data_IF_458203069072
#
_entry.id   IF_458203069072
#
_cell.length_a   1.000
_cell.length_b   1.000
_cell.length_c   1.000
_cell.angle_alpha   90.00
_cell.angle_beta   90.00
_cell.angle_gamma   90.00
#
_symmetry.space_group_name_H-M   'P 1'
#
loop_
_entity.id
_entity.type
_entity.pdbx_description
1 polymer ?
#
# COMPACT_ATOMS: atom_id res chain seq x y z
N UNK A 1 35.53 -20.06 9.42
CA UNK A 1 33.57 -19.95 9.03
C UNK A 1 33.16 -19.03 9.83
N UNK A 2 33.54 -17.84 9.11
CA UNK A 2 33.05 -16.57 10.26
C UNK A 2 31.10 -16.58 10.44
N UNK A 3 30.67 -17.21 11.45
CA UNK A 3 29.51 -17.12 11.58
C UNK A 3 28.57 -15.25 11.33
N UNK A 4 28.27 -14.95 10.08
CA UNK A 4 27.78 -14.04 9.97
C UNK A 4 26.50 -13.82 10.62
N UNK A 5 26.15 -12.96 11.92
CA UNK A 5 24.80 -12.71 12.51
C UNK A 5 24.16 -12.12 11.68
N UNK A 6 22.77 -12.47 11.24
CA UNK A 6 21.56 -12.05 10.93
C UNK A 6 21.41 -10.75 10.84
N UNK A 7 21.52 -9.90 10.29
CA UNK A 7 21.64 -8.42 10.09
C UNK A 7 20.12 -8.22 10.29
N UNK A 8 19.68 -7.79 11.35
CA UNK A 8 17.76 -7.59 11.22
C UNK A 8 17.63 -6.45 10.23
N UNK A 9 16.66 -7.25 9.98
CA UNK A 9 15.79 -6.50 8.62
C UNK A 9 15.71 -4.62 8.96
N UNK A 10 15.77 -4.61 10.02
CA UNK A 10 15.67 -2.83 10.03
C UNK A 10 16.61 -1.93 9.96
N UNK A 11 18.11 -2.61 9.92
CA UNK A 11 19.73 -2.47 9.62
C UNK A 11 19.51 -1.97 8.03
N UNK A 12 19.39 -3.55 7.28
CA UNK A 12 19.57 -3.72 5.72
C UNK A 12 18.91 -2.01 4.97
N UNK A 13 17.91 -1.50 5.02
CA UNK A 13 17.90 -0.36 4.51
C UNK A 13 19.17 0.95 4.55
N UNK A 14 19.14 0.77 5.70
CA UNK A 14 20.69 1.48 6.45
C UNK A 14 21.85 1.32 5.34
N UNK A 15 22.25 0.64 5.67
CA UNK A 15 23.15 0.07 4.20
C UNK A 15 22.89 -0.09 3.08
N UNK A 16 22.05 0.00 2.52
CA UNK A 16 21.45 0.26 1.28
C UNK A 16 21.49 1.76 1.42
N UNK A 17 21.11 2.21 1.80
CA UNK A 17 21.34 3.56 2.06
C UNK A 17 22.54 3.99 1.56
N UNK A 18 23.31 3.59 2.81
CA UNK A 18 24.69 4.42 2.73
C UNK A 18 25.29 3.96 1.69
N UNK A 19 25.67 2.83 0.78
CA UNK A 19 26.06 2.51 -0.05
C UNK A 19 25.43 2.80 -1.92
N UNK A 20 24.34 3.36 -1.40
CA UNK A 20 23.90 3.92 -2.70
C UNK A 20 24.13 5.14 -3.07
N UNK A 21 24.31 6.03 -3.90
CA UNK A 21 24.50 7.56 -3.95
C UNK A 21 23.05 7.61 -5.13
N UNK A 22 22.50 6.88 -5.67
CA UNK A 22 21.24 7.08 -6.16
C UNK A 22 20.42 6.43 -6.11
N UNK A 23 19.83 5.88 -4.74
CA UNK A 23 18.92 4.33 -4.41
C UNK A 23 17.83 4.28 -5.06
N UNK A 24 16.93 3.61 -5.58
CA UNK A 24 15.71 3.20 -5.84
C UNK A 24 14.95 2.79 -4.48
N UNK A 25 13.80 3.23 -4.37
CA UNK A 25 12.86 2.68 -3.42
C UNK A 25 11.65 2.41 -4.29
N UNK A 26 11.02 1.19 -3.68
CA UNK A 26 9.96 0.69 -4.09
C UNK A 26 8.63 1.57 -2.49
N UNK A 27 8.26 2.43 -2.67
CA UNK A 27 7.86 3.45 -1.90
C UNK A 27 6.20 3.30 -1.86
N UNK A 28 5.53 2.41 -1.41
CA UNK A 28 4.18 2.40 -1.72
C UNK A 28 3.00 1.85 -0.91
N UNK A 29 2.08 2.05 -0.56
CA UNK A 29 0.68 1.67 0.54
C UNK A 29 0.82 0.16 0.14
N UNK A 30 0.37 -0.61 1.20
CA UNK A 30 0.49 -2.01 0.88
C UNK A 30 -0.87 -2.82 0.68
N UNK A 31 -0.59 -3.50 -0.61
CA UNK A 31 -1.84 -4.58 -1.27
C UNK A 31 -2.31 -3.95 -2.13
N UNK A 32 -1.16 -4.01 -2.71
CA UNK A 32 -0.73 -2.83 -4.33
C UNK A 32 -0.03 -3.73 -5.59
N UNK A 33 -0.17 -5.08 -5.29
CA UNK A 33 0.87 -5.75 -5.86
C UNK A 33 2.53 -5.47 -6.03
N UNK A 34 2.93 -5.20 -4.99
CA UNK A 34 4.23 -4.59 -4.82
C UNK A 34 5.22 -5.65 -4.83
N UNK A 35 4.88 -7.23 -4.36
CA UNK A 35 5.60 -8.05 -4.28
C UNK A 35 6.29 -8.45 -5.72
N UNK A 36 5.61 -8.32 -6.94
CA UNK A 36 5.63 -8.29 -8.20
C UNK A 36 7.20 -7.43 -8.48
N UNK A 37 7.54 -5.97 -8.28
CA UNK A 37 8.04 -5.31 -8.54
C UNK A 37 9.22 -5.44 -7.24
N UNK A 38 9.33 -5.98 -6.20
CA UNK A 38 9.98 -6.16 -4.99
C UNK A 38 11.38 -7.71 -5.40
N UNK A 39 10.67 -8.50 -6.63
CA UNK A 39 11.39 -9.58 -6.53
C UNK A 39 12.43 -8.83 -8.02
N UNK A 40 11.46 -8.26 -8.69
CA UNK A 40 12.22 -8.14 -10.53
C UNK A 40 13.25 -6.24 -10.22
N UNK A 41 13.37 -5.59 -8.98
CA UNK A 41 14.25 -4.70 -8.29
C UNK A 41 15.46 -5.12 -8.05
N UNK A 42 16.48 -5.51 -7.87
CA UNK A 42 17.47 -5.63 -7.28
C UNK A 42 18.11 -4.46 -6.08
N UNK A 43 18.40 -4.80 -4.55
CA UNK A 43 18.89 -3.42 -4.19
C UNK A 43 17.73 -2.37 -4.04
N UNK A 44 16.78 -2.80 -4.67
CA UNK A 44 15.83 -1.76 -4.02
C UNK A 44 15.29 -1.63 -2.10
N UNK A 45 15.07 -0.46 -2.02
CA UNK A 45 14.44 -0.24 -0.68
C UNK A 45 12.90 -0.38 -0.12
N UNK A 46 12.59 -1.59 0.12
CA UNK A 46 10.90 -1.19 0.03
C UNK A 46 10.36 -0.36 1.05
N UNK A 47 9.73 0.14 1.26
CA UNK A 47 8.60 0.91 2.28
C UNK A 47 7.25 0.69 1.85
N UNK A 48 6.71 0.86 3.25
CA UNK A 48 5.12 1.16 2.91
C UNK A 48 4.91 2.26 3.49
N UNK A 49 5.15 2.71 5.36
CA UNK A 49 4.98 3.92 5.61
C UNK A 49 6.31 4.55 6.22
N UNK A 50 6.40 5.44 6.24
CA UNK A 50 7.87 6.28 6.74
C UNK A 50 7.43 7.57 7.20
N UNK A 51 6.59 8.49 6.62
CA UNK A 51 6.08 9.60 7.55
C UNK A 51 4.78 9.50 8.55
N UNK A 52 4.51 8.74 8.31
CA UNK A 52 2.63 8.26 9.22
C UNK A 52 3.64 7.91 10.28
N UNK A 53 3.60 8.37 12.04
CA UNK A 53 4.25 7.58 13.10
C UNK A 53 2.63 6.48 13.28
N UNK A 54 2.20 6.85 12.83
CA UNK A 54 0.50 5.79 13.36
C UNK A 54 0.19 5.00 11.91
N UNK A 55 0.66 4.52 11.75
CA UNK A 55 0.44 4.36 10.28
C UNK A 55 -0.37 2.94 10.47
N UNK A 56 0.76 2.57 11.95
CA UNK A 56 -0.19 0.62 12.63
C UNK A 56 -1.71 0.87 13.03
N UNK A 57 -1.91 2.17 13.78
CA UNK A 57 -3.31 1.99 14.46
C UNK A 57 -4.19 2.71 13.43
N UNK A 58 -3.72 2.87 12.13
CA UNK A 58 -4.64 3.04 10.57
C UNK A 58 -4.81 1.81 10.45
N UNK A 59 -4.15 1.00 9.86
CA UNK A 59 -4.49 0.05 9.49
C UNK A 59 -4.50 -1.40 10.08
N UNK A 60 -4.51 -1.41 11.57
CA UNK A 60 -5.10 -2.35 12.62
C UNK A 60 -4.45 -1.90 13.78
N UNK A 61 -5.94 -1.30 14.18
CA UNK A 61 -5.91 -1.13 16.38
C UNK A 61 -5.42 -1.95 16.84
N UNK A 62 -5.84 -3.39 16.69
CA UNK A 62 -5.52 -4.69 17.49
C UNK A 62 -4.54 -4.71 17.68
N UNK A 63 -3.45 -4.69 16.15
CA UNK A 63 -2.29 -5.35 16.10
C UNK A 63 -1.59 -4.12 16.35
N UNK A 64 -1.86 -2.85 16.73
CA UNK A 64 -1.19 -2.04 17.24
C UNK A 64 -1.02 -2.02 19.00
N UNK A 65 -2.19 -2.27 19.54
CA UNK A 65 -2.30 -2.88 21.35
C UNK A 65 -1.70 -4.06 21.27
N UNK A 66 -1.69 -4.98 20.34
CA UNK A 66 -0.29 -6.09 20.75
C UNK A 66 1.15 -5.45 20.65
N UNK A 67 1.78 -4.45 20.57
CA UNK A 67 2.93 -4.09 20.41
C UNK A 67 3.19 -2.99 21.70
N UNK A 68 4.41 -3.17 21.75
CA UNK A 68 4.38 -1.82 23.43
C UNK A 68 4.46 -0.65 22.47
N UNK A 69 3.63 0.55 22.49
CA UNK A 69 3.29 1.32 21.66
C UNK A 69 4.43 2.30 21.80
N UNK A 70 5.40 2.88 22.84
CA UNK A 70 6.28 3.86 22.75
C UNK A 70 7.52 3.33 22.61
N UNK A 71 7.78 2.18 22.43
CA UNK A 71 9.31 2.28 22.05
C UNK A 71 8.83 1.72 20.23
N UNK A 72 7.86 1.65 20.43
CA UNK A 72 7.75 1.43 18.24
C UNK A 72 7.62 2.95 17.97
N UNK A 73 6.93 3.57 18.75
CA UNK A 73 6.72 5.24 18.51
C UNK A 73 8.40 5.55 18.55
N UNK A 74 9.15 5.94 19.13
CA UNK A 74 10.54 6.19 19.23
C UNK A 74 11.03 5.78 18.10
N UNK A 75 11.23 4.25 18.12
CA UNK A 75 11.91 3.82 16.62
C UNK A 75 11.40 4.35 15.34
N UNK A 76 10.17 4.84 15.32
CA UNK A 76 9.59 4.93 13.74
C UNK A 76 9.95 6.24 13.81
N UNK A 77 9.97 7.02 14.83
CA UNK A 77 10.52 8.72 14.73
C UNK A 77 12.03 8.78 14.31
N UNK A 78 12.61 8.04 14.71
CA UNK A 78 14.25 7.90 14.63
C UNK A 78 14.56 7.57 13.15
N UNK A 79 14.05 6.33 13.30
CA UNK A 79 14.25 5.85 11.44
C UNK A 79 13.14 6.83 10.69
N UNK A 80 12.43 7.72 10.70
CA UNK A 80 12.09 8.66 9.84
C UNK A 80 13.24 9.86 9.83
N UNK A 81 12.82 10.06 10.61
CA UNK A 81 14.36 11.73 11.21
C UNK A 81 15.70 11.36 10.13
N UNK A 82 16.00 10.06 10.43
CA UNK A 82 17.82 9.47 9.92
C UNK A 82 17.26 9.18 8.49
N UNK A 83 16.56 8.91 8.06
CA UNK A 83 15.94 8.54 6.81
C UNK A 83 15.35 9.12 5.87
N UNK A 84 15.01 10.32 6.12
CA UNK A 84 14.50 11.15 5.61
C UNK A 84 15.68 12.31 5.23
N UNK A 85 16.45 12.71 6.10
CA UNK A 85 17.76 13.13 5.96
C UNK A 85 18.91 12.46 5.00
N UNK A 86 19.02 11.90 5.21
CA UNK A 86 19.49 10.43 4.01
C UNK A 86 19.58 10.50 2.70
N UNK A 87 17.73 10.58 2.55
CA UNK A 87 17.50 10.65 1.13
C UNK A 87 17.73 11.81 0.61
N UNK A 88 17.49 12.77 1.50
CA UNK A 88 17.38 14.71 0.85
C UNK A 88 19.33 14.68 0.75
N UNK A 89 20.00 14.20 1.09
CA UNK A 89 21.14 14.06 0.68
C UNK A 89 22.00 13.63 -0.07
N UNK A 90 21.39 12.56 -0.81
CA UNK A 90 21.47 11.72 -2.01
C UNK A 90 21.48 12.70 -3.39
N UNK A 91 22.24 11.93 -4.79
CA UNK A 91 22.34 12.97 -5.70
C UNK A 91 21.25 12.67 -6.76
N UNK A 92 20.07 11.46 -6.48
CA UNK A 92 19.29 11.64 -6.89
C UNK A 92 18.33 10.38 -6.33
N UNK A 93 17.05 10.31 -5.71
CA UNK A 93 16.04 9.53 -5.56
C UNK A 93 15.21 9.38 -6.44
N UNK A 94 15.13 7.42 -6.71
CA UNK A 94 13.90 7.45 -7.60
C UNK A 94 12.77 6.47 -6.68
N UNK A 95 11.96 6.99 -7.02
CA UNK A 95 10.59 6.40 -6.53
C UNK A 95 9.58 5.68 -7.33
N UNK A 96 9.16 4.23 -7.14
CA UNK A 96 8.01 3.88 -7.75
C UNK A 96 7.37 3.50 -6.79
N UNK A 97 5.81 3.65 -7.18
CA UNK A 97 4.59 3.97 -6.04
C UNK A 97 3.35 3.24 -7.16
N UNK A 98 3.16 2.19 -6.38
CA UNK A 98 1.84 1.47 -7.68
C UNK A 98 0.54 1.74 -6.83
N UNK A 99 -0.87 2.08 -7.62
CA UNK A 99 -1.71 2.60 -7.46
C UNK A 99 -2.61 1.49 -7.52
N UNK A 100 -3.67 1.47 -6.79
CA UNK A 100 -4.73 0.23 -6.93
C UNK A 100 -6.25 0.85 -6.83
N UNK A 101 -6.98 0.44 -7.29
CA UNK A 101 -8.47 0.61 -6.83
C UNK A 101 -8.99 0.66 -5.50
N UNK A 102 -9.35 1.80 -4.46
CA UNK A 102 -9.34 1.68 -3.51
C UNK A 102 -10.16 0.26 -2.37
N UNK A 103 -11.21 0.15 -2.84
CA UNK A 103 -12.18 -0.93 -2.51
C UNK A 103 -11.55 -2.42 -2.25
N UNK A 104 -10.77 -2.70 -3.45
CA UNK A 104 -10.47 -4.13 -3.65
C UNK A 104 -8.62 -3.99 -2.87
N UNK A 105 -8.12 -2.75 -2.78
CA UNK A 105 -7.04 -2.40 -2.46
C UNK A 105 -7.53 -2.71 -0.45
N UNK A 106 -8.42 -2.34 0.04
CA UNK A 106 -8.96 -2.29 1.49
C UNK A 106 -9.32 -3.90 1.62
N UNK A 107 -10.17 -4.54 0.53
CA UNK A 107 -11.07 -5.68 0.92
C UNK A 107 -9.33 -6.93 0.66
N UNK A 108 -8.76 -6.94 -0.16
CA UNK A 108 -6.83 -7.32 0.33
C UNK A 108 -6.44 -7.06 1.38
N UNK A 109 -6.53 -6.14 2.07
CA UNK A 109 -5.76 -5.82 3.34
C UNK A 109 -6.63 -6.38 4.43
N UNK A 110 -7.93 -6.37 4.81
CA UNK A 110 -8.72 -7.25 5.65
C UNK A 110 -8.51 -8.91 5.48
N UNK A 111 -8.62 -9.33 4.15
CA UNK A 111 -8.23 -10.50 4.06
C UNK A 111 -6.54 -11.00 4.76
N UNK A 112 -5.87 -10.14 4.35
CA UNK A 112 -4.48 -10.54 4.75
C UNK A 112 -4.46 -10.26 6.45
N UNK A 113 -5.33 -9.53 7.32
CA UNK A 113 -5.23 -9.16 8.41
C UNK A 113 -6.51 -10.17 9.21
N UNK A 114 -7.42 -11.07 8.34
CA UNK A 114 -8.27 -11.71 8.69
C UNK A 114 -8.46 -12.19 10.37
N UNK A 115 -7.76 -12.94 11.01
CA UNK A 115 -7.12 -13.52 12.01
C UNK A 115 -7.50 -12.20 13.19
N UNK A 116 -7.04 -11.28 13.05
CA UNK A 116 -6.37 -10.22 13.71
C UNK A 116 -7.85 -9.20 13.99
N UNK A 117 -9.02 -9.68 12.46
CA UNK A 117 -10.21 -8.46 12.48
C UNK A 117 -11.35 -9.54 13.74
N UNK A 118 -11.27 -10.35 13.19
CA UNK A 118 -12.32 -11.52 13.37
C UNK A 118 -11.84 -11.93 15.48
N UNK A 119 -10.52 -11.65 15.89
CA UNK A 119 -10.25 -11.76 17.09
C UNK A 119 -10.99 -11.07 17.69
N UNK A 120 -10.70 -9.39 17.55
CA UNK A 120 -11.63 -8.55 17.73
C UNK A 120 -12.67 -8.10 17.87
N UNK A 121 -13.41 -8.76 16.80
CA UNK A 121 -14.76 -8.62 16.78
C UNK A 121 -15.41 -10.29 18.09
N UNK A 122 -14.47 -10.87 17.91
CA UNK A 122 -15.27 -11.86 18.99
C UNK A 122 -15.11 -11.63 20.47
N UNK A 123 -13.85 -10.72 20.57
CA UNK A 123 -13.58 -10.85 21.98
C UNK A 123 -14.68 -9.70 22.65
N UNK A 124 -15.06 -8.69 21.82
CA UNK A 124 -15.78 -7.03 22.32
C UNK A 124 -17.28 -7.15 21.69
N UNK A 125 -17.67 -8.44 21.50
CA UNK A 125 -19.34 -8.95 20.72
C UNK A 125 -19.77 -10.13 20.71
N UNK A 126 -20.38 -10.66 21.86
CA UNK A 126 -21.03 -11.54 22.25
C UNK A 126 -21.90 -12.16 21.33
N UNK A 127 -22.53 -11.32 20.59
CA UNK A 127 -23.41 -11.98 19.24
C UNK A 127 -22.82 -12.37 18.32
N UNK A 128 -21.42 -12.01 17.94
CA UNK A 128 -20.62 -12.21 16.90
C UNK A 128 -20.58 -13.91 16.58
N UNK A 129 -20.66 -14.93 18.20
CA UNK A 129 -20.98 -16.25 18.10
C UNK A 129 -22.18 -16.52 17.56
N UNK A 130 -22.87 -16.19 17.34
CA UNK A 130 -24.22 -16.22 16.78
C UNK A 130 -24.59 -15.80 15.53
N UNK A 131 -24.20 -14.85 14.59
CA UNK A 131 -24.37 -14.51 13.49
C UNK A 131 -23.63 -15.42 12.36
N UNK A 132 -24.40 -15.35 11.05
CA UNK A 132 -23.95 -15.89 10.14
C UNK A 132 -22.71 -15.22 9.62
N UNK A 133 -21.53 -16.17 8.98
CA UNK A 133 -20.02 -15.57 8.93
C UNK A 133 -19.89 -14.69 8.07
N UNK A 134 -20.57 -14.76 6.79
CA UNK A 134 -20.85 -13.70 5.86
C UNK A 134 -21.24 -12.40 6.43
N UNK A 135 -22.29 -11.79 7.03
CA UNK A 135 -22.24 -10.97 7.88
C UNK A 135 -21.11 -10.52 9.10
N UNK A 136 -20.97 -11.23 9.61
CA UNK A 136 -19.94 -11.27 10.76
C UNK A 136 -18.21 -10.30 9.67
N UNK A 137 -18.75 -11.36 8.40
CA UNK A 137 -17.19 -10.45 7.64
C UNK A 137 -17.59 -9.07 7.09
N UNK A 138 -18.82 -9.02 6.60
CA UNK A 138 -19.20 -7.46 6.14
C UNK A 138 -18.69 -6.43 7.46
N UNK A 139 -19.77 -6.73 8.51
CA UNK A 139 -19.52 -5.84 9.92
C UNK A 139 -18.05 -5.50 10.05
N UNK A 140 -17.04 -6.62 10.31
CA UNK A 140 -15.48 -6.27 10.13
C UNK A 140 -15.46 -5.23 9.42
N UNK A 141 -15.37 -5.45 7.91
CA UNK A 141 -15.02 -5.17 6.51
C UNK A 141 -15.24 -3.25 7.49
N UNK A 142 -16.19 -3.12 7.67
CA UNK A 142 -16.76 -1.87 7.15
C UNK A 142 -16.43 -1.13 8.86
N UNK A 143 -16.11 -1.53 10.00
CA UNK A 143 -16.22 -1.27 11.12
C UNK A 143 -14.87 -1.33 11.53
N UNK A 144 -13.53 -2.40 11.14
CA UNK A 144 -12.49 -1.79 11.22
C UNK A 144 -11.76 -1.81 10.38
N UNK A 145 -11.68 -1.74 9.19
CA UNK A 145 -11.13 -0.87 8.16
C UNK A 145 -10.77 0.25 7.82
N UNK A 146 -9.16 0.64 8.43
CA UNK A 146 -9.90 2.26 7.93
C UNK A 146 -9.64 2.61 6.19
N UNK A 147 -10.75 2.76 5.83
CA UNK A 147 -11.05 3.20 4.43
C UNK A 147 -10.25 4.27 3.85
N UNK A 148 -10.07 5.40 5.15
CA UNK A 148 -9.41 6.78 4.40
C UNK A 148 -8.01 6.48 4.11
N UNK A 149 -7.08 5.42 4.62
CA UNK A 149 -6.02 5.07 4.22
C UNK A 149 -5.47 5.67 3.08
N UNK A 150 -5.98 4.35 2.24
CA UNK A 150 -5.46 4.54 0.29
C UNK A 150 -5.74 6.08 0.61
N UNK A 151 -6.69 6.64 0.16
CA UNK A 151 -7.00 7.83 -0.26
C UNK A 151 -6.09 8.97 0.22
N UNK A 152 -5.60 8.67 1.54
CA UNK A 152 -4.65 10.08 2.37
C UNK A 152 -3.49 9.30 2.28
N UNK A 153 -2.64 8.38 1.08
CA UNK A 153 -1.17 7.56 1.29
C UNK A 153 -0.75 8.69 0.93
N UNK A 154 -0.98 9.53 -0.51
CA UNK A 154 0.31 10.37 -1.11
C UNK A 154 0.10 11.80 -0.54
N UNK A 155 -0.65 12.34 0.29
CA UNK A 155 -0.53 13.44 0.82
C UNK A 155 0.23 13.09 2.22
N UNK A 156 0.18 11.86 3.22
CA UNK A 156 0.40 11.77 4.30
C UNK A 156 1.94 10.99 4.47
N UNK A 157 2.78 10.52 3.62
CA UNK A 157 3.62 9.56 2.99
C UNK A 157 4.23 10.29 1.71
N UNK A 158 4.18 10.62 0.76
CA UNK A 158 4.53 10.98 -0.45
C UNK A 158 5.06 12.46 -0.18
N UNK A 159 4.12 13.30 -0.09
CA UNK A 159 4.50 14.53 -0.08
C UNK A 159 4.68 14.91 0.83
N UNK A 160 4.50 14.90 1.83
CA UNK A 160 5.85 15.06 2.87
C UNK A 160 7.33 14.77 3.38
N UNK A 161 7.13 13.65 2.57
CA UNK A 161 8.93 13.13 2.61
C UNK A 161 9.54 14.04 1.27
N UNK A 162 9.41 14.40 -0.11
CA UNK A 162 9.58 14.66 -1.10
C UNK A 162 9.18 15.77 -1.70
N UNK A 163 8.18 16.52 -1.15
CA UNK A 163 7.28 17.84 -1.34
C UNK A 163 6.52 17.73 -2.86
N UNK A 164 6.61 16.45 -3.40
CA UNK A 164 5.61 16.31 -4.55
C UNK A 164 4.14 15.88 -4.12
N UNK A 165 3.35 16.73 -4.81
CA UNK A 165 2.29 16.74 -4.64
C UNK A 165 1.81 15.94 -6.05
N UNK A 166 1.24 15.26 -5.89
CA UNK A 166 1.00 14.08 -6.92
C UNK A 166 -0.16 14.82 -7.66
N UNK A 167 -1.47 15.11 -7.25
CA UNK A 167 -2.69 15.67 -7.50
C UNK A 167 -2.62 17.06 -7.89
N UNK A 168 -1.36 17.80 -8.04
CA UNK A 168 -1.07 18.86 -8.60
C UNK A 168 -1.54 18.62 -10.52
N UNK A 169 -0.85 17.61 -10.93
CA UNK A 169 -0.66 17.16 -12.08
C UNK A 169 -1.59 16.69 -12.65
N UNK A 170 -2.30 16.49 -13.79
CA UNK A 170 -3.09 15.70 -14.55
C UNK A 170 -2.05 14.14 -14.65
N UNK A 171 -3.26 12.79 -14.20
CA UNK A 171 -2.68 11.66 -14.48
C UNK A 171 -2.87 11.23 -16.06
N UNK A 172 -1.82 10.79 -16.24
CA UNK A 172 -2.14 9.67 -17.72
C UNK A 172 -3.08 8.43 -17.25
N UNK A 173 -4.20 8.37 -17.65
CA UNK A 173 -5.23 7.41 -17.24
C UNK A 173 -4.47 6.19 -18.85
N UNK A 174 -4.57 6.13 -19.72
CA UNK A 174 -4.58 5.40 -20.85
C UNK A 174 -3.08 4.95 -21.01
N UNK A 175 -1.69 5.80 -20.52
CA UNK A 175 -0.84 4.89 -20.49
C UNK A 175 -0.98 4.17 -18.70
N UNK A 176 -1.32 4.87 -17.93
CA UNK A 176 -1.77 4.08 -16.51
C UNK A 176 -0.39 4.50 -15.74
N UNK A 177 0.36 5.87 -16.02
CA UNK A 177 1.64 5.74 -15.46
C UNK A 177 1.85 7.49 -15.66
N UNK A 178 2.74 8.07 -14.61
CA UNK A 178 3.24 9.23 -14.52
C UNK A 178 4.60 9.56 -13.68
N UNK A 179 5.08 10.27 -14.15
CA UNK A 179 6.45 11.05 -13.40
C UNK A 179 6.56 12.21 -13.36
N UNK A 180 7.15 12.22 -12.23
CA UNK A 180 7.18 13.47 -11.23
C UNK A 180 8.54 13.70 -10.89
N UNK A 181 8.66 14.68 -10.34
CA UNK A 181 10.17 15.70 -10.42
C UNK A 181 9.99 16.70 -9.12
N UNK A 182 11.30 16.58 -8.31
CA UNK A 182 11.04 17.85 -7.53
C UNK A 182 12.45 17.83 -6.44
N UNK A 183 13.23 18.42 -6.42
CA UNK A 183 14.85 18.15 -6.20
C UNK A 183 15.20 17.54 -6.71
N UNK A 184 15.96 16.70 -5.89
CA UNK A 184 16.57 15.53 -6.14
C UNK A 184 16.01 14.17 -6.21
N UNK A 185 13.96 14.01 -5.95
CA UNK A 185 13.59 13.17 -6.19
C UNK A 185 13.04 12.91 -7.31
N UNK A 186 12.61 11.53 -7.96
CA UNK A 186 11.74 11.47 -9.09
C UNK A 186 10.90 10.89 -8.53
N UNK A 187 9.71 10.10 -9.03
CA UNK A 187 8.51 9.42 -8.64
C UNK A 187 7.91 9.11 -9.78
N UNK A 188 7.84 7.91 -10.19
CA UNK A 188 7.00 7.38 -11.26
C UNK A 188 5.79 6.80 -10.10
N UNK A 189 4.85 7.13 -10.53
CA UNK A 189 3.42 6.61 -10.22
C UNK A 189 2.65 5.18 -11.32
N UNK A 190 2.55 4.68 -10.94
CA UNK A 190 2.14 3.42 -11.59
C UNK A 190 0.81 2.56 -11.18
N UNK A 191 -0.16 2.64 -12.04
CA UNK A 191 -1.76 1.75 -12.04
C UNK A 191 -1.20 0.15 -11.86
N UNK A 192 -1.50 -0.49 -11.40
CA UNK A 192 -1.16 -2.13 -10.76
C UNK A 192 -2.28 -2.58 -11.89
N UNK A 193 -3.05 -2.44 -12.27
CA UNK A 193 -3.82 -3.20 -13.95
C UNK A 193 -2.79 -2.69 -15.22
N UNK A 194 -2.28 -1.80 -14.97
CA UNK A 194 -1.03 -1.05 -15.85
C UNK A 194 0.03 -1.68 -16.15
N UNK A 195 0.60 -2.37 -14.92
CA UNK A 195 1.99 -2.53 -14.66
C UNK A 195 2.49 -3.51 -15.73
N UNK A 196 2.26 -4.42 -16.45
CA UNK A 196 3.08 -5.43 -17.83
C UNK A 196 3.03 -4.05 -18.58
N UNK A 197 2.04 -3.59 -18.84
CA UNK A 197 2.28 -2.54 -20.71
C UNK A 197 3.38 -1.57 -20.10
N UNK A 198 3.58 -1.24 -18.89
CA UNK A 198 4.43 0.30 -17.93
C UNK A 198 6.01 -0.55 -17.93
N UNK A 199 6.05 -1.97 -18.43
CA UNK A 199 8.05 -2.42 -17.80
C UNK A 199 9.09 -1.58 -18.23
N UNK A 200 8.40 -1.35 -19.85
CA UNK A 200 9.27 -0.58 -20.64
C UNK A 200 9.83 0.75 -19.99
N UNK A 201 8.74 1.58 -20.04
CA UNK A 201 8.81 2.73 -18.86
C UNK A 201 9.38 2.97 -17.82
N UNK A 202 9.03 1.45 -17.15
CA UNK A 202 9.81 1.60 -15.50
C UNK A 202 11.11 1.44 -15.72
N UNK A 203 11.24 0.52 -17.05
CA UNK A 203 12.87 0.23 -16.93
C UNK A 203 13.63 1.95 -17.44
N UNK A 204 12.95 1.96 -18.27
CA UNK A 204 13.66 3.42 -18.63
C UNK A 204 13.96 4.58 -17.47
N UNK A 205 12.70 4.92 -16.64
CA UNK A 205 12.66 5.40 -15.19
C UNK A 205 14.23 5.10 -14.50
N UNK A 206 14.33 3.68 -14.29
CA UNK A 206 14.68 3.35 -13.19
C UNK A 206 16.56 3.17 -13.74
N UNK A 207 16.56 3.22 -15.16
CA UNK A 207 18.26 3.32 -16.06
C UNK A 207 18.81 1.67 -16.16
N UNK A 208 17.66 0.51 -15.44
CA UNK A 208 17.95 -0.63 -15.49
C UNK A 208 16.87 -1.71 -16.14
N UNK A 209 17.13 -2.73 -16.47
CA UNK A 209 15.95 -3.74 -16.97
C UNK A 209 15.07 -4.59 -15.68
N UNK A 210 13.77 -3.98 -16.18
CA UNK A 210 12.87 -4.90 -15.12
C UNK A 210 12.30 -5.70 -15.92
N UNK A 211 11.85 -6.70 -15.12
CA UNK A 211 11.17 -7.92 -15.81
C UNK A 211 10.29 -8.19 -14.82
N UNK A 212 8.73 -7.65 -15.10
CA UNK A 212 7.94 -8.07 -13.94
C UNK A 212 7.50 -9.74 -13.53
N UNK A 213 7.71 -10.21 -12.09
CA UNK A 213 7.48 -11.40 -12.41
C UNK A 213 6.02 -11.45 -11.56
N UNK A 214 4.74 -12.13 -12.16
CA UNK A 214 3.81 -12.31 -11.58
C UNK A 214 3.94 -13.40 -10.61
N UNK A 215 3.24 -13.21 -9.47
CA UNK A 215 3.17 -14.43 -8.80
C UNK A 215 1.82 -14.61 -8.55
N UNK A 216 1.06 -15.42 -9.15
CA UNK A 216 -0.73 -15.27 -8.52
C UNK A 216 -0.93 -15.97 -7.28
N UNK A 217 -0.14 -15.26 -6.13
CA UNK A 217 -0.04 -16.05 -4.95
C UNK A 217 -1.37 -16.04 -3.94
N UNK A 218 -2.54 -14.91 -4.79
CA UNK A 218 -4.12 -15.14 -4.43
C UNK A 218 -4.47 -16.54 -4.27
N UNK A 219 -4.48 -17.45 -4.50
CA UNK A 219 -5.28 -18.50 -5.14
C UNK A 219 -5.10 -19.58 -4.35
N UNK A 220 -3.51 -19.68 -3.32
CA UNK A 220 -2.88 -20.32 -2.64
C UNK A 220 -3.27 -20.20 -1.13
N UNK A 221 -3.62 -18.66 -0.74
CA UNK A 221 -4.29 -18.77 0.72
C UNK A 221 -5.18 -19.22 1.21
N UNK A 222 -4.80 -19.50 2.68
CA UNK A 222 -5.94 -20.13 3.40
C UNK A 222 -7.12 -19.38 3.69
N UNK A 223 -7.18 -18.33 3.25
CA UNK A 223 -8.53 -17.51 3.35
C UNK A 223 -9.03 -16.85 1.64
N UNK A 224 -8.65 -17.92 0.62
CA UNK A 224 -9.45 -17.72 -0.64
C UNK A 224 -10.33 -18.14 -0.87
N UNK A 225 -10.82 -19.42 0.04
CA UNK A 225 -12.56 -19.69 -0.04
C UNK A 225 -13.38 -18.60 0.47
N UNK A 226 -13.64 -17.95 1.61
CA UNK A 226 -13.55 -17.04 2.38
C UNK A 226 -14.13 -15.62 1.62
N UNK A 227 -12.74 -15.28 1.02
CA UNK A 227 -12.54 -13.93 0.03
C UNK A 227 -13.85 -14.25 -1.26
N UNK A 228 -13.50 -15.76 -1.83
CA UNK A 228 -14.97 -15.76 -2.70
C UNK A 228 -16.16 -15.82 -2.58
N UNK A 229 -16.30 -16.27 -1.03
CA UNK A 229 -17.49 -15.89 -0.42
C UNK A 229 -17.76 -14.64 -0.39
N UNK A 230 -17.04 -14.09 0.15
CA UNK A 230 -17.17 -12.20 0.35
C UNK A 230 -17.67 -11.41 -0.68
N UNK A 231 -16.44 -12.03 -1.67
CA UNK A 231 -17.03 -11.10 -3.01
C UNK A 231 -18.16 -11.31 -3.46
N UNK A 232 -18.90 -12.47 -3.31
CA UNK A 232 -20.29 -12.95 -3.78
C UNK A 232 -21.23 -11.92 -3.15
N UNK A 233 -21.00 -12.53 -1.98
CA UNK A 233 -22.24 -11.69 -0.67
C UNK A 233 -21.55 -9.87 -0.56
N UNK A 234 -20.90 -9.71 -1.10
CA UNK A 234 -20.68 -8.20 -0.91
C UNK A 234 -21.57 -7.36 -1.00
N UNK A 235 -22.22 -6.85 -0.11
CA UNK A 235 -22.86 -5.24 0.08
C UNK A 235 -23.07 -4.60 0.56
N UNK A 236 -21.78 -3.54 0.19
CA UNK A 236 -21.07 -2.56 1.39
C UNK A 236 -22.45 -1.13 1.56
N UNK A 237 -22.19 -0.67 2.41
CA UNK A 237 -23.27 0.85 2.70
C UNK A 237 -22.81 1.72 1.22
N UNK A 238 -23.61 2.05 0.65
CA UNK A 238 -23.98 2.78 -0.61
C UNK A 238 -22.73 4.25 -0.14
N UNK A 239 -22.66 4.98 1.40
CA UNK A 239 -21.96 5.74 1.86
C UNK A 239 -20.55 5.80 1.70
N UNK A 240 -20.05 4.44 2.47
CA UNK A 240 -19.10 3.66 1.92
C UNK A 240 -18.40 3.90 0.67
N UNK A 241 -18.73 3.65 -0.26
CA UNK A 241 -18.45 2.78 -1.14
C UNK A 241 -18.95 4.24 -2.51
N UNK A 242 -19.74 5.46 -2.08
CA UNK A 242 -19.50 6.62 -2.77
C UNK A 242 -18.27 8.07 -2.24
N UNK A 243 -18.12 7.43 -0.76
CA UNK A 243 -17.00 8.03 -0.58
C UNK A 243 -15.68 7.79 -1.18
N UNK A 244 -15.36 6.48 -1.22
CA UNK A 244 -14.53 6.09 -2.15
C UNK A 244 -13.83 6.43 -3.25
N UNK A 245 -15.03 6.16 -4.13
CA UNK A 245 -15.45 6.26 -5.77
C UNK A 245 -15.11 8.02 -6.41
N UNK A 246 -15.94 8.63 -5.29
CA UNK A 246 -15.92 10.03 -5.04
C UNK A 246 -14.77 10.84 -4.75
N UNK A 247 -13.71 10.05 -4.01
CA UNK A 247 -12.24 11.00 -3.39
C UNK A 247 -11.56 11.37 -4.37
N UNK A 248 -10.91 12.48 -3.89
CA UNK A 248 -9.67 13.23 -5.30
C UNK A 248 -8.72 11.65 -5.27
N UNK A 249 -8.67 10.67 -4.81
CA UNK A 249 -7.87 9.92 -5.00
C UNK A 249 -8.22 9.01 -6.30
N UNK A 250 -9.64 8.88 -6.40
CA UNK A 250 -10.11 7.83 -7.46
C UNK A 250 -10.52 8.83 -8.87
N UNK A 251 -10.90 9.99 -8.50
CA UNK A 251 -10.98 10.76 -9.60
C UNK A 251 -9.91 11.00 -9.82
N UNK A 252 -8.45 11.26 -9.71
CA UNK A 252 -7.18 11.50 -10.10
C UNK A 252 -6.40 9.65 -10.85
N UNK A 253 -6.45 8.94 -10.41
CA UNK A 253 -6.21 8.14 -11.27
C UNK A 253 -6.74 7.49 -11.67
N UNK A 254 -7.92 7.28 -11.74
CA UNK A 254 -9.36 6.38 -12.72
C UNK A 254 -9.97 7.28 -13.38
N UNK A 255 -10.35 6.72 -14.84
CA UNK A 255 -11.31 7.98 -15.74
C UNK A 255 -12.74 7.54 -15.21
N UNK A 256 -13.45 8.79 -15.38
CA UNK A 256 -14.71 8.99 -15.53
C UNK A 256 -15.33 7.49 -15.63
N UNK A 257 -15.34 6.77 -16.60
CA UNK A 257 -15.90 5.38 -17.50
C UNK A 257 -15.13 3.89 -16.10
N UNK A 258 -14.05 4.73 -15.89
CA UNK A 258 -13.65 3.07 -14.96
C UNK A 258 -14.07 3.12 -13.79
N UNK A 259 -14.63 4.43 -13.05
CA UNK A 259 -15.23 4.51 -11.78
C UNK A 259 -16.47 4.19 -12.06
N UNK A 260 -16.97 4.35 -13.43
CA UNK A 260 -18.61 3.75 -13.73
C UNK A 260 -18.54 2.23 -13.79
N UNK A 261 -17.31 1.81 -14.11
CA UNK A 261 -17.40 0.49 -14.09
C UNK A 261 -17.31 0.04 -12.56
N UNK A 262 -16.02 0.39 -11.65
CA UNK A 262 -16.33 0.40 -10.20
C UNK A 262 -17.29 0.33 -9.49
N UNK A 263 -18.35 1.31 -10.10
CA UNK A 263 -20.43 1.46 -9.26
C UNK A 263 -20.96 0.01 -9.45
N UNK A 264 -20.51 -0.17 -10.92
CA UNK A 264 -21.14 -1.06 -11.26
C UNK A 264 -20.84 -2.49 -10.62
N UNK A 265 -19.80 -2.79 -10.69
CA UNK A 265 -18.80 -3.70 -10.31
C UNK A 265 -19.61 -3.83 -8.30
N UNK A 266 -19.82 -2.83 -7.99
CA UNK A 266 -19.94 -3.22 -6.39
C UNK A 266 -21.45 -2.39 -5.90
N UNK A 267 -22.41 -2.13 -6.52
CA UNK A 267 -23.82 -2.02 -6.19
C UNK A 267 -24.46 -3.07 -6.95
N UNK A 268 -24.01 -4.18 -8.09
CA UNK A 268 -24.33 -5.27 -8.54
C UNK A 268 -24.31 -6.01 -7.60
#
# INVERSE_FOLDING_TARGET
MSSSTPISLSMQWYQLLKEQDSPVLIYQMGKVGSSALEKSIPKSIHLHDLMSIDAEKQISPVRAQLHNPATNYIKRLLKRLIMSRMLKRKKQVRIISLVREPIGRNISMFFQSLPFWMAAKYLNDDSAVRSERSQLLHEAFEEHVNHQYPLEWFDNEIKPLTGIDVFTHPFDHELGYQVYQKDNFSLMVVRVDKLDQSQKAISTFLQQEVKVQHDNQADNKWYSPLLVEFKRTFHPKVALIEEMLTSKFTKHFFSTKEIENLHTLYYS
#
